data_IF_011887108108
#
_entry.id   IF_011887108108
#
_cell.length_a   1.000
_cell.length_b   1.000
_cell.length_c   1.000
_cell.angle_alpha   90.00
_cell.angle_beta   90.00
_cell.angle_gamma   90.00
#
_symmetry.space_group_name_H-M   'P 1'
#
loop_
_entity.id
_entity.type
_entity.pdbx_description
1 polymer ?
#
# COMPACT_ATOMS: atom_id res chain seq x y z
N UNK A 1 -14.81 16.55 9.56
CA UNK A 1 -13.61 17.25 9.45
C UNK A 1 -13.34 17.54 8.41
N UNK A 2 -13.25 18.60 7.28
CA UNK A 2 -12.42 18.93 6.16
C UNK A 2 -11.51 18.05 5.67
N UNK A 3 -10.60 17.50 4.67
CA UNK A 3 -9.85 16.74 4.32
C UNK A 3 -8.23 18.02 4.19
N UNK A 4 -7.52 17.68 5.78
CA UNK A 4 -6.76 18.55 5.60
C UNK A 4 -5.71 17.82 4.86
N UNK A 5 -5.26 19.06 4.03
CA UNK A 5 -4.78 19.24 2.87
C UNK A 5 -2.81 18.32 3.02
N UNK A 6 -3.24 16.96 2.90
CA UNK A 6 -1.65 16.64 2.18
C UNK A 6 -1.11 17.42 1.69
N UNK A 7 -0.05 17.93 2.09
CA UNK A 7 0.78 19.06 1.44
C UNK A 7 1.75 18.40 0.28
N UNK A 8 1.52 18.92 -0.64
CA UNK A 8 2.41 18.48 -2.04
C UNK A 8 3.74 17.89 -1.90
N UNK A 9 4.66 18.61 -0.60
CA UNK A 9 5.82 18.21 -0.27
C UNK A 9 6.07 16.66 0.38
N UNK A 10 5.03 16.39 1.28
CA UNK A 10 4.34 15.01 2.07
C UNK A 10 3.75 13.89 0.94
N UNK A 11 3.60 14.77 -0.06
CA UNK A 11 3.05 13.62 -1.38
C UNK A 11 4.30 13.13 -2.10
N UNK A 12 5.49 14.31 -2.11
CA UNK A 12 6.53 14.11 -2.98
C UNK A 12 7.48 13.16 -2.14
N UNK A 13 7.87 13.19 -0.91
CA UNK A 13 8.26 12.88 -0.14
C UNK A 13 7.82 11.17 -0.17
N UNK A 14 6.35 11.01 0.14
CA UNK A 14 5.62 9.33 0.58
C UNK A 14 6.00 9.09 -1.28
N UNK A 15 6.19 9.61 -2.41
CA UNK A 15 6.76 9.49 -3.40
C UNK A 15 7.81 8.63 -3.69
N UNK A 16 9.01 9.32 -2.83
CA UNK A 16 10.22 8.95 -2.51
C UNK A 16 10.54 8.01 -2.07
N UNK A 17 9.64 7.51 -1.11
CA UNK A 17 9.49 6.58 0.12
C UNK A 17 9.09 5.36 -0.10
N UNK A 18 8.15 5.67 -1.31
CA UNK A 18 7.80 4.22 -2.22
C UNK A 18 8.53 3.81 -3.28
N UNK A 19 9.27 4.74 -3.87
CA UNK A 19 10.23 4.22 -4.64
C UNK A 19 11.45 3.59 -4.26
N UNK A 20 12.17 3.87 -3.30
CA UNK A 20 12.80 3.49 -2.53
C UNK A 20 12.84 2.30 -1.93
N UNK A 21 11.70 1.78 -1.43
CA UNK A 21 11.28 0.60 -0.52
C UNK A 21 10.63 -0.48 -1.83
N UNK A 22 9.80 0.08 -2.58
CA UNK A 22 9.03 -0.97 -3.67
C UNK A 22 9.50 -1.20 -5.11
N UNK A 23 11.34 0.12 -5.23
CA UNK A 23 11.18 0.33 -6.69
C UNK A 23 11.28 -1.16 -7.52
N UNK A 24 12.29 -2.32 -7.65
CA UNK A 24 12.20 -3.03 -7.63
C UNK A 24 10.67 -4.09 -8.43
N UNK A 25 10.13 -3.68 -7.35
CA UNK A 25 8.83 -4.81 -7.14
C UNK A 25 7.91 -3.97 -8.19
N UNK A 26 7.65 -2.65 -8.37
CA UNK A 26 7.19 -1.65 -8.84
C UNK A 26 7.93 -1.85 -10.72
N UNK A 27 8.89 -2.08 -10.89
CA UNK A 27 9.08 -2.35 -12.00
C UNK A 27 9.09 -3.84 -12.88
N UNK A 28 9.21 -4.68 -11.74
CA UNK A 28 8.40 -6.06 -12.23
C UNK A 28 6.85 -5.97 -12.57
N UNK A 29 5.86 -5.26 -11.74
CA UNK A 29 4.64 -5.48 -11.85
C UNK A 29 4.56 -4.65 -12.85
N UNK A 30 4.73 -3.20 -13.28
CA UNK A 30 4.18 -2.47 -14.54
C UNK A 30 4.80 -3.08 -15.47
N UNK A 31 5.41 -4.39 -16.01
CA UNK A 31 5.79 -4.37 -17.39
C UNK A 31 4.41 -5.69 -17.17
N UNK A 32 4.46 -6.25 -16.54
CA UNK A 32 2.52 -6.96 -16.75
C UNK A 32 1.52 -6.21 -16.48
N UNK A 33 1.52 -5.33 -16.08
CA UNK A 33 0.40 -4.46 -15.64
C UNK A 33 -0.01 -3.43 -16.82
N UNK A 34 -1.04 -2.84 -17.44
CA UNK A 34 -1.26 -2.10 -18.83
C UNK A 34 -1.04 -0.34 -17.83
N UNK A 35 -0.03 -0.49 -16.74
CA UNK A 35 0.35 1.23 -16.19
C UNK A 35 1.36 1.25 -16.59
N UNK A 36 1.35 2.90 -16.58
CA UNK A 36 2.89 3.18 -16.40
C UNK A 36 3.98 3.01 -14.66
N UNK A 37 4.70 2.88 -14.74
CA UNK A 37 5.57 2.95 -13.51
C UNK A 37 5.08 4.18 -12.78
N UNK A 38 5.11 5.20 -12.99
CA UNK A 38 4.93 6.44 -12.61
C UNK A 38 3.62 6.39 -11.92
N UNK A 39 2.32 6.11 -12.50
CA UNK A 39 0.96 5.81 -12.46
C UNK A 39 0.88 4.81 -11.14
N UNK A 40 1.38 3.72 -10.88
CA UNK A 40 2.01 2.77 -10.13
C UNK A 40 2.33 3.04 -9.03
N UNK A 41 3.58 4.18 -8.95
CA UNK A 41 4.02 5.21 -7.30
C UNK A 41 2.93 5.72 -7.05
N UNK A 42 2.29 7.04 -7.93
CA UNK A 42 1.16 7.33 -7.41
C UNK A 42 0.38 6.72 -6.54
N UNK A 43 -0.19 5.57 -7.41
CA UNK A 43 -1.46 5.17 -6.81
C UNK A 43 -0.89 4.39 -5.08
N UNK A 44 0.68 3.76 -4.54
CA UNK A 44 1.34 3.57 -3.80
C UNK A 44 1.38 4.35 -3.19
N UNK A 45 1.69 5.78 -3.42
CA UNK A 45 1.94 6.92 -2.35
C UNK A 45 0.44 7.06 -2.04
N UNK A 46 -0.84 7.29 -2.61
CA UNK A 46 -1.52 7.06 -1.90
C UNK A 46 -2.46 6.25 -1.22
N UNK A 47 -1.90 5.22 -1.25
CA UNK A 47 -2.50 4.11 -0.39
C UNK A 47 -1.57 4.23 0.79
N UNK A 48 -0.32 5.07 0.95
CA UNK A 48 -0.05 4.76 1.83
C UNK A 48 -0.35 6.18 2.89
N UNK A 49 -0.42 6.83 1.98
CA UNK A 49 -1.06 8.43 2.71
C UNK A 49 -2.73 7.94 3.38
N UNK A 50 -3.00 7.51 2.65
CA UNK A 50 -4.80 6.61 3.21
C UNK A 50 -4.76 5.74 4.59
N UNK A 51 -3.65 5.03 4.31
CA UNK A 51 -3.25 3.66 4.99
C UNK A 51 -2.40 5.15 6.66
N UNK A 52 -2.26 5.72 6.51
CA UNK A 52 -1.42 6.73 7.82
C UNK A 52 -2.75 7.34 8.55
N UNK A 53 -3.56 8.08 7.60
CA UNK A 53 -5.11 8.66 8.49
C UNK A 53 -5.71 7.87 8.90
N UNK A 54 -5.73 6.58 8.61
CA UNK A 54 -6.84 5.27 9.62
C UNK A 54 -5.84 4.44 10.78
N UNK A 55 -4.52 4.70 10.53
CA UNK A 55 -3.35 4.72 11.34
C UNK A 55 -3.71 3.11 12.29
N UNK A 56 -2.55 2.65 12.63
CA UNK A 56 -2.42 1.48 12.73
C UNK A 56 -3.63 0.63 13.44
N UNK A 57 -4.60 1.15 14.21
CA UNK A 57 -5.83 0.71 15.14
C UNK A 57 -6.71 0.16 14.41
N UNK A 58 -6.79 1.67 13.38
CA UNK A 58 -8.08 1.63 12.38
C UNK A 58 -7.63 0.49 10.73
N UNK A 59 -6.74 0.20 10.78
CA UNK A 59 -6.07 -1.01 9.90
C UNK A 59 -6.00 -2.30 10.45
N UNK A 60 -5.87 -2.80 11.56
CA UNK A 60 -5.70 -4.18 12.55
C UNK A 60 -7.60 -4.14 12.93
N UNK A 61 -8.05 -3.09 12.81
CA UNK A 61 -9.82 -3.17 12.99
C UNK A 61 -10.82 -3.93 11.38
N UNK A 62 -9.67 -3.49 10.14
CA UNK A 62 -9.71 -3.88 9.51
C UNK A 62 -9.09 -5.29 8.94
N UNK A 63 -8.18 -6.16 9.88
CA UNK A 63 -7.63 -7.23 9.02
C UNK A 63 -6.57 -7.61 10.25
N UNK A 64 -6.16 -8.95 9.81
CA UNK A 64 -4.84 -9.20 10.54
C UNK A 64 -3.15 -8.75 9.97
N UNK A 65 -2.46 -8.74 11.60
CA UNK A 65 -0.90 -8.47 10.98
C UNK A 65 -0.47 -9.34 10.90
N UNK A 66 0.57 -9.27 9.51
CA UNK A 66 1.55 -10.60 9.73
C UNK A 66 2.83 -10.22 10.14
N UNK A 67 3.29 -9.21 10.14
CA UNK A 67 4.42 -8.73 9.91
C UNK A 67 4.55 -7.26 10.59
N UNK A 68 5.27 -7.17 11.50
CA UNK A 68 5.85 -5.51 12.07
C UNK A 68 7.19 -5.50 12.24
N UNK A 69 7.97 -4.65 12.01
CA UNK A 69 9.13 -3.88 11.91
C UNK A 69 8.74 -2.23 12.40
N UNK A 70 10.45 -2.09 13.05
CA UNK A 70 10.40 -0.91 13.24
C UNK A 70 10.15 -0.16 11.68
N UNK A 71 10.38 -0.50 10.35
CA UNK A 71 10.50 0.30 8.89
C UNK A 71 9.36 -0.37 8.66
N UNK A 72 8.29 -0.70 9.05
CA UNK A 72 7.13 -1.36 8.51
C UNK A 72 5.96 -2.31 9.13
N UNK A 73 4.84 -2.21 8.56
CA UNK A 73 4.07 -2.94 9.36
C UNK A 73 2.75 -3.66 8.07
N UNK A 74 2.70 -5.27 7.44
CA UNK A 74 2.09 -6.39 6.85
C UNK A 74 1.12 -6.27 7.34
N UNK A 75 0.11 -6.16 6.63
CA UNK A 75 -1.11 -6.51 6.93
C UNK A 75 -2.01 -7.27 5.79
N UNK A 76 -2.79 -8.37 6.20
CA UNK A 76 -3.90 -8.94 5.24
C UNK A 76 -5.18 -8.18 5.76
N UNK A 77 -5.98 -7.71 5.25
CA UNK A 77 -7.19 -6.50 5.48
C UNK A 77 -8.07 -7.69 4.97
N UNK A 78 -9.04 -7.57 5.82
CA UNK A 78 -10.54 -8.43 5.51
C UNK A 78 -11.31 -7.73 3.92
N UNK A 79 -10.93 -6.53 3.68
CA UNK A 79 -11.29 -5.68 2.43
C UNK A 79 -11.82 -4.41 2.91
N UNK A 80 -12.40 -3.72 1.93
CA UNK A 80 -13.16 -2.26 2.20
C UNK A 80 -12.04 -1.42 1.51
N UNK A 81 -10.81 -1.84 2.13
CA UNK A 81 -9.53 -0.43 1.95
C UNK A 81 -9.65 0.10 0.64
N UNK A 82 -9.21 -1.10 -0.26
CA UNK A 82 -9.15 -0.46 -1.33
C UNK A 82 -10.19 -0.13 -2.26
N UNK A 83 -11.20 -0.87 -1.93
CA UNK A 83 -12.41 -0.44 -2.49
C UNK A 83 -12.73 1.42 -2.28
N UNK A 84 -12.59 1.75 -1.01
CA UNK A 84 -12.20 2.93 -0.67
C UNK A 84 -11.67 4.02 -1.41
N UNK A 85 -10.25 3.75 -1.13
CA UNK A 85 -8.81 3.73 -1.91
C UNK A 85 -9.65 4.44 -3.29
N UNK A 86 -10.37 3.33 -4.14
CA UNK A 86 -10.37 3.13 -5.24
C UNK A 86 -11.38 4.21 -5.81
N UNK A 87 -12.46 4.37 -4.79
CA UNK A 87 -13.70 5.37 -4.72
C UNK A 87 -13.27 6.82 -4.35
N UNK A 88 -12.44 7.03 -3.62
CA UNK A 88 -12.07 8.18 -2.71
C UNK A 88 -10.72 8.88 -3.99
N UNK A 89 -9.63 8.17 -4.74
CA UNK A 89 -8.97 8.73 -5.52
C UNK A 89 -9.00 8.40 -6.91
N UNK A 90 -9.94 8.46 -7.58
CA UNK A 90 -10.96 7.72 -9.00
C UNK A 90 -10.32 6.95 -9.60
N UNK A 91 -9.35 5.84 -8.68
CA UNK A 91 -8.48 4.67 -9.45
C UNK A 91 -8.86 4.09 -10.39
N UNK A 92 -8.39 3.49 -11.17
CA UNK A 92 -8.79 2.33 -12.23
C UNK A 92 -8.85 1.09 -11.56
N UNK A 93 -9.66 -0.27 -12.35
CA UNK A 93 -9.49 -1.43 -11.66
C UNK A 93 -8.07 -2.05 -12.02
N UNK A 94 -7.30 -1.96 -13.20
CA UNK A 94 -5.85 -2.40 -13.33
C UNK A 94 -4.83 -1.40 -12.27
N UNK A 95 -4.76 -0.23 -11.37
CA UNK A 95 -4.38 0.48 -10.63
C UNK A 95 -4.22 0.01 -9.87
N UNK A 96 -5.34 -0.23 -8.83
CA UNK A 96 -5.73 -1.09 -7.70
C UNK A 96 -5.18 -1.95 -7.67
N UNK A 97 -5.07 -3.10 -8.75
CA UNK A 97 -4.98 -4.94 -8.56
C UNK A 97 -3.32 -4.65 -9.04
N UNK A 98 -2.86 -3.85 -9.28
CA UNK A 98 -1.24 -3.38 -9.78
C UNK A 98 -0.60 -3.54 -7.92
N UNK A 99 -1.28 -2.34 -7.55
CA UNK A 99 -0.64 -1.81 -6.42
C UNK A 99 -1.17 -2.98 -5.58
N UNK A 100 -2.30 -3.28 -5.31
CA UNK A 100 -2.10 -4.38 -4.54
C UNK A 100 -1.58 -5.87 -4.90
N UNK A 101 -1.32 -6.37 -6.11
CA UNK A 101 0.05 -7.44 -6.36
C UNK A 101 1.71 -6.94 -5.97
N UNK A 102 1.71 -5.66 -6.13
CA UNK A 102 2.84 -5.42 -5.54
C UNK A 102 2.84 -5.62 -3.62
N UNK A 103 2.29 -5.59 -3.16
CA UNK A 103 1.86 -5.39 -1.61
C UNK A 103 1.86 -7.05 -1.57
N UNK A 104 0.98 -7.32 -2.12
CA UNK A 104 1.04 -9.31 -2.22
C UNK A 104 2.50 -9.88 -1.95
N UNK A 105 3.14 -9.51 -3.58
CA UNK A 105 4.67 -10.32 -3.59
C UNK A 105 5.88 -9.61 -2.61
N UNK A 106 5.58 -8.86 -1.84
CA UNK A 106 6.32 -8.50 -0.96
C UNK A 106 6.09 -9.01 0.44
N UNK A 107 4.23 -9.52 0.74
CA UNK A 107 4.49 -10.24 1.92
C UNK A 107 4.36 -11.86 1.98
N UNK A 108 4.10 -11.95 0.86
CA UNK A 108 4.36 -13.09 0.50
C UNK A 108 5.75 -13.36 0.66
N UNK A 109 7.08 -12.74 0.47
CA UNK A 109 8.27 -13.10 0.02
C UNK A 109 8.81 -12.91 1.65
N UNK A 110 8.15 -12.28 2.98
CA UNK A 110 8.61 -12.18 3.87
C UNK A 110 7.72 -13.41 4.35
N UNK A 111 6.52 -13.39 4.72
CA UNK A 111 5.91 -14.08 5.26
C UNK A 111 6.06 -15.72 4.98
N UNK A 112 6.74 -15.93 3.67
CA UNK A 112 6.57 -17.31 3.21
C UNK A 112 5.35 -17.67 2.57
N UNK A 113 5.05 -18.64 2.37
CA UNK A 113 3.82 -19.48 1.08
C UNK A 113 2.15 -19.47 2.10
N UNK A 114 1.46 -18.46 1.63
CA UNK A 114 0.34 -17.49 2.39
C UNK A 114 -0.57 -18.70 1.96
N UNK A 115 -0.94 -19.25 3.58
CA UNK A 115 -1.89 -20.55 3.17
C UNK A 115 -2.97 -19.95 2.50
N UNK A 116 -4.03 -21.02 1.71
CA UNK A 116 -5.05 -20.46 0.71
C UNK A 116 -6.34 -19.39 0.90
N UNK A 117 -6.48 -19.16 2.52
CA UNK A 117 -7.49 -18.73 2.94
C UNK A 117 -7.20 -16.98 3.02
N UNK A 118 -5.76 -16.71 2.84
CA UNK A 118 -5.85 -15.37 2.63
C UNK A 118 -5.12 -14.65 1.23
N UNK A 119 -5.54 -15.43 0.31
CA UNK A 119 -5.95 -15.52 -1.75
C UNK A 119 -6.89 -14.57 -1.54
N UNK A 120 -7.87 -14.67 -0.73
CA UNK A 120 -9.03 -13.71 -0.58
C UNK A 120 -8.72 -12.25 -0.01
N UNK A 121 -8.19 -12.57 0.52
CA UNK A 121 -7.84 -11.27 1.53
C UNK A 121 -6.69 -9.91 0.72
N UNK A 122 -7.06 -8.38 1.38
CA UNK A 122 -6.13 -7.45 0.81
C UNK A 122 -4.99 -7.42 1.63
N UNK A 123 -3.87 -7.59 0.56
CA UNK A 123 -2.71 -7.07 0.96
C UNK A 123 -2.29 -5.53 1.06
N UNK A 124 -1.88 -5.40 2.29
CA UNK A 124 -1.38 -3.79 2.49
C UNK A 124 -0.62 -4.10 3.02
N UNK A 125 0.81 -2.89 3.28
CA UNK A 125 1.90 -2.78 3.88
C UNK A 125 1.69 -1.19 4.10
N UNK A 126 2.11 -0.62 5.31
CA UNK A 126 2.54 0.24 5.53
C UNK A 126 3.78 0.49 6.18
N UNK A 127 4.32 1.66 5.21
CA UNK A 127 6.11 2.30 5.54
C UNK A 127 5.96 2.68 6.85
N UNK A 128 6.19 2.81 8.02
CA UNK A 128 6.37 3.30 9.12
C UNK A 128 7.47 4.65 8.57
N UNK A 129 7.31 5.75 8.82
CA UNK A 129 8.30 7.21 8.81
C UNK A 129 9.54 6.87 10.12
N UNK A 130 9.96 7.21 9.65
CA UNK A 130 11.29 6.75 10.27
C UNK A 130 11.34 7.99 11.66
N UNK A 131 11.23 7.15 12.68
CA UNK A 131 10.31 8.16 13.97
C UNK A 131 11.76 9.02 14.62
N UNK A 132 12.07 9.84 13.46
CA UNK A 132 12.88 10.95 14.47
C UNK A 132 13.99 11.74 12.77
N UNK A 133 13.57 13.24 12.99
CA UNK A 133 14.24 14.20 12.63
C UNK A 133 13.68 15.52 13.82
#
# INVERSE_FOLDING_TARGET
MPLDSVTLDEFSQTIDTVEDYFGSLIDDVAVHASISRRQLVAVLARAQLSGRQLDTAGLTDNGDIVHQSNDETLFWLDGGFWTDLGGLHYLSPDEGRAAREVHRRLIEAVAGDVADYNRERDPFILINEPSGR
#
